data_IF_324087795570
#
_entry.id   IF_324087795570
#
_cell.length_a   1.000
_cell.length_b   1.000
_cell.length_c   1.000
_cell.angle_alpha   90.00
_cell.angle_beta   90.00
_cell.angle_gamma   90.00
#
_symmetry.space_group_name_H-M   'P 1'
#
loop_
_entity.id
_entity.type
_entity.pdbx_description
1 polymer ?
#
# COMPACT_ATOMS: atom_id res chain seq x y z
N UNK A 1 -11.87 12.86 -45.58
CA UNK A 1 -13.24 13.27 -45.58
C UNK A 1 -13.00 13.82 -43.92
N UNK A 2 -13.62 14.62 -44.05
CA UNK A 2 -13.54 15.80 -42.80
C UNK A 2 -14.47 15.42 -41.86
N UNK A 3 -14.52 16.89 -40.78
CA UNK A 3 -15.07 15.82 -39.63
C UNK A 3 -16.47 16.32 -39.18
N UNK A 4 -17.22 16.17 -37.60
CA UNK A 4 -18.28 16.41 -36.89
C UNK A 4 -17.66 17.30 -35.68
N UNK A 5 -17.61 18.38 -35.17
CA UNK A 5 -18.55 19.24 -35.45
C UNK A 5 -19.41 19.88 -33.87
N UNK A 6 -18.84 20.85 -33.60
CA UNK A 6 -19.68 21.44 -32.40
C UNK A 6 -19.52 23.06 -32.21
N UNK A 7 -20.52 23.60 -32.13
CA UNK A 7 -20.93 24.73 -32.09
C UNK A 7 -21.10 25.71 -30.80
N UNK A 8 -20.08 27.16 -30.75
CA UNK A 8 -20.77 28.04 -30.24
C UNK A 8 -19.74 29.50 -30.16
N UNK A 9 -19.99 30.30 -30.80
CA UNK A 9 -20.20 31.85 -30.24
C UNK A 9 -19.86 32.40 -29.03
N UNK A 10 -18.71 32.89 -29.10
CA UNK A 10 -18.24 33.64 -28.45
C UNK A 10 -17.41 34.34 -28.32
N UNK A 11 -16.30 35.50 -29.09
CA UNK A 11 -15.32 35.91 -28.67
C UNK A 11 -15.29 36.95 -29.95
N UNK A 12 -15.81 37.79 -30.66
CA UNK A 12 -15.79 38.87 -31.50
C UNK A 12 -15.92 40.34 -30.18
N UNK A 13 -14.51 41.13 -30.65
CA UNK A 13 -13.98 41.73 -29.91
C UNK A 13 -12.77 41.35 -28.69
N UNK A 14 -11.13 41.46 -29.20
CA UNK A 14 -10.82 43.22 -29.09
C UNK A 14 -9.96 43.51 -30.80
N UNK A 15 -10.11 44.52 -31.21
CA UNK A 15 -8.67 44.76 -31.99
C UNK A 15 -7.93 46.36 -31.20
N UNK A 16 -6.74 45.40 -30.48
CA UNK A 16 -6.21 46.57 -30.08
C UNK A 16 -5.04 47.55 -30.63
N UNK A 17 -5.17 48.85 -30.70
CA UNK A 17 -4.23 49.62 -31.60
C UNK A 17 -2.66 49.67 -31.30
N UNK A 18 -1.95 49.27 -32.32
CA UNK A 18 -0.48 49.32 -32.35
C UNK A 18 -0.29 50.76 -32.39
N UNK A 19 -0.14 51.81 -31.42
CA UNK A 19 0.94 53.35 -31.29
C UNK A 19 1.92 53.01 -31.86
N UNK A 20 2.58 53.15 -33.16
CA UNK A 20 3.97 52.94 -33.52
C UNK A 20 4.40 54.86 -33.63
N UNK A 21 5.21 55.23 -32.30
CA UNK A 21 6.09 56.60 -32.75
C UNK A 21 7.39 56.41 -33.22
N UNK A 22 7.85 56.96 -33.98
CA UNK A 22 9.31 56.94 -34.65
C UNK A 22 9.70 58.61 -34.18
N UNK A 23 10.83 58.15 -33.23
CA UNK A 23 11.52 59.22 -32.99
C UNK A 23 12.72 59.61 -33.21
N UNK A 24 13.07 60.59 -34.35
CA UNK A 24 14.35 60.55 -35.05
C UNK A 24 15.57 61.24 -34.42
N UNK A 25 16.35 60.59 -33.60
CA UNK A 25 17.64 60.85 -33.28
C UNK A 25 18.48 59.59 -32.50
N UNK A 26 19.55 59.05 -33.43
CA UNK A 26 20.61 58.42 -33.26
C UNK A 26 20.23 57.48 -31.47
N UNK A 27 19.95 56.10 -31.96
CA UNK A 27 20.35 55.22 -30.85
C UNK A 27 19.28 53.74 -31.30
N UNK A 28 20.14 52.49 -31.21
CA UNK A 28 20.05 51.26 -31.42
C UNK A 28 18.77 51.05 -30.79
N UNK A 29 17.40 51.00 -32.16
CA UNK A 29 16.17 50.26 -31.17
C UNK A 29 16.74 49.07 -30.87
N UNK A 30 16.67 48.37 -29.35
CA UNK A 30 15.92 47.09 -29.33
C UNK A 30 14.47 47.25 -29.07
N UNK A 31 14.02 46.29 -30.26
CA UNK A 31 12.89 45.52 -30.39
C UNK A 31 12.31 44.73 -28.86
N UNK A 32 12.27 45.01 -28.04
CA UNK A 32 11.60 44.20 -26.97
C UNK A 32 10.36 43.75 -27.34
N UNK A 33 10.37 42.49 -28.20
CA UNK A 33 9.00 41.43 -28.98
C UNK A 33 8.91 40.89 -27.18
N UNK A 34 7.97 41.39 -26.51
CA UNK A 34 7.08 40.58 -25.65
C UNK A 34 6.25 39.90 -26.52
N UNK A 35 6.67 38.55 -26.64
CA UNK A 35 5.91 37.52 -27.09
C UNK A 35 4.83 37.13 -25.74
N UNK A 36 3.63 37.37 -26.25
CA UNK A 36 2.70 36.78 -25.68
C UNK A 36 2.75 35.11 -26.18
N UNK A 37 2.86 34.69 -25.16
CA UNK A 37 3.20 32.99 -25.13
C UNK A 37 1.69 32.98 -25.37
N UNK A 38 0.60 32.18 -26.00
CA UNK A 38 -0.37 31.95 -26.10
C UNK A 38 -0.39 30.68 -25.76
N UNK A 39 -0.77 30.24 -24.44
CA UNK A 39 -0.70 28.83 -23.83
C UNK A 39 -2.10 28.30 -23.66
N UNK A 40 -2.35 28.02 -24.76
CA UNK A 40 -3.51 27.09 -25.08
C UNK A 40 -3.03 25.44 -24.05
N UNK A 41 -3.97 25.92 -22.63
CA UNK A 41 -4.29 24.92 -21.89
C UNK A 41 -3.03 23.67 -21.52
N UNK A 42 -1.44 23.84 -21.24
CA UNK A 42 -0.77 23.26 -20.44
C UNK A 42 -1.85 23.12 -19.04
N UNK A 43 -2.46 21.88 -18.51
CA UNK A 43 -2.38 21.44 -17.35
C UNK A 43 -1.40 21.76 -16.32
N UNK A 44 -1.08 22.78 -15.31
CA UNK A 44 -0.16 23.33 -14.70
C UNK A 44 0.09 22.03 -13.91
N UNK A 45 1.22 21.53 -14.28
CA UNK A 45 1.96 20.65 -13.29
C UNK A 45 1.79 20.70 -11.78
N UNK A 46 1.31 20.08 -10.62
CA UNK A 46 1.18 20.38 -9.20
C UNK A 46 2.26 19.62 -8.71
N UNK A 47 2.42 19.90 -7.37
CA UNK A 47 3.88 19.78 -6.73
C UNK A 47 2.92 19.28 -5.09
N UNK A 48 2.45 18.14 -4.75
CA UNK A 48 1.78 17.83 -3.81
C UNK A 48 2.98 17.15 -2.64
N UNK A 49 3.16 17.53 -1.64
CA UNK A 49 3.40 16.86 -0.52
C UNK A 49 2.56 16.26 0.14
N UNK A 50 2.85 14.87 0.70
CA UNK A 50 2.57 14.13 1.45
C UNK A 50 3.25 14.10 2.97
N UNK A 51 2.90 14.23 3.99
CA UNK A 51 3.43 14.59 5.26
C UNK A 51 2.70 13.42 6.03
N UNK A 52 3.08 12.57 6.75
CA UNK A 52 2.45 11.89 7.45
C UNK A 52 3.12 12.73 9.08
N UNK A 53 1.97 12.35 9.90
CA UNK A 53 1.99 13.36 11.30
C UNK A 53 1.50 12.27 12.19
N UNK A 54 2.37 12.17 13.04
CA UNK A 54 2.32 11.24 14.37
C UNK A 54 2.06 12.13 15.22
N UNK A 55 1.14 12.30 16.32
CA UNK A 55 0.93 12.65 17.15
C UNK A 55 1.97 13.50 18.88
N UNK A 56 3.48 12.93 17.63
CA UNK A 56 4.14 13.87 18.67
C UNK A 56 4.93 14.27 17.46
N UNK A 57 5.17 15.53 17.91
CA UNK A 57 6.29 17.05 17.89
C UNK A 57 6.53 17.23 16.45
N UNK A 58 5.69 16.32 15.62
CA UNK A 58 5.63 16.57 13.75
C UNK A 58 4.67 17.15 12.92
N UNK A 59 4.86 18.83 13.37
CA UNK A 59 3.61 19.19 12.38
C UNK A 59 3.99 19.19 10.74
N UNK A 60 2.62 18.90 10.08
CA UNK A 60 2.75 18.91 8.60
C UNK A 60 3.88 20.40 7.96
N UNK A 61 3.33 21.20 8.80
CA UNK A 61 4.37 22.25 8.45
C UNK A 61 5.89 22.57 8.44
N UNK A 62 6.40 21.56 9.71
CA UNK A 62 7.64 21.70 9.82
C UNK A 62 8.22 20.57 8.40
N UNK A 63 7.87 19.78 8.04
CA UNK A 63 7.73 19.30 6.67
C UNK A 63 7.77 19.66 5.68
N UNK A 64 6.81 20.92 5.26
CA UNK A 64 6.71 21.70 4.85
C UNK A 64 7.85 22.58 4.37
N UNK A 65 8.08 22.94 5.40
CA UNK A 65 9.29 23.79 5.65
C UNK A 65 10.56 23.64 5.16
N UNK A 66 11.03 22.34 5.88
CA UNK A 66 12.14 21.39 5.31
C UNK A 66 12.12 21.22 3.92
N UNK A 67 10.99 20.82 2.75
CA UNK A 67 10.94 20.70 1.45
C UNK A 67 11.16 21.87 1.07
N UNK A 68 10.85 22.90 1.64
CA UNK A 68 10.82 24.67 0.80
C UNK A 68 12.34 24.67 0.70
N UNK A 69 12.61 24.63 2.03
CA UNK A 69 14.51 24.84 1.97
C UNK A 69 15.71 24.03 1.17
N UNK A 70 14.52 22.64 1.07
CA UNK A 70 15.83 21.91 -0.26
C UNK A 70 15.07 22.41 -2.06
N UNK A 71 14.45 23.37 -1.69
CA UNK A 71 14.07 24.24 -2.98
C UNK A 71 12.89 23.57 -3.56
N UNK A 72 11.75 22.46 -2.57
CA UNK A 72 10.86 22.58 -3.72
C UNK A 72 9.61 23.40 -3.46
N UNK A 73 8.88 23.78 -4.38
CA UNK A 73 7.95 24.48 -4.84
C UNK A 73 6.84 23.66 -4.29
N UNK A 74 5.80 23.73 -2.95
CA UNK A 74 4.52 23.25 -2.86
C UNK A 74 3.34 23.73 -3.39
N UNK A 75 2.29 23.19 -3.94
CA UNK A 75 1.54 23.47 -4.18
C UNK A 75 0.46 22.94 -3.21
N UNK A 76 0.34 21.86 -2.80
CA UNK A 76 -0.55 21.31 -1.67
C UNK A 76 -0.15 20.43 -0.98
N UNK A 77 -0.63 20.67 0.17
CA UNK A 77 -0.51 19.26 1.12
C UNK A 77 -1.45 18.12 1.66
N UNK A 78 -1.06 17.03 1.30
CA UNK A 78 -2.09 16.04 2.00
C UNK A 78 -1.30 15.27 2.93
N UNK A 79 -1.64 15.52 4.20
CA UNK A 79 -1.30 15.17 5.70
C UNK A 79 -1.96 13.87 6.03
N UNK A 80 -1.49 13.10 6.17
CA UNK A 80 -2.06 11.79 7.05
C UNK A 80 -2.22 11.60 8.51
N UNK A 81 -3.25 11.82 9.23
CA UNK A 81 -3.35 12.43 10.67
C UNK A 81 -3.78 10.56 11.14
N UNK A 82 -2.65 10.13 12.15
CA UNK A 82 -3.15 9.23 12.69
C UNK A 82 -3.28 7.52 12.50
N UNK A 83 -3.17 7.19 10.95
CA UNK A 83 -2.91 5.80 10.81
C UNK A 83 -1.78 5.43 11.42
N UNK A 84 -1.98 4.44 12.24
CA UNK A 84 -1.25 3.68 12.17
C UNK A 84 -0.69 2.64 11.37
N UNK A 85 0.67 3.26 10.97
CA UNK A 85 1.00 2.56 9.43
C UNK A 85 1.56 1.14 9.48
N UNK A 86 1.14 0.09 10.21
CA UNK A 86 1.52 -0.78 10.73
C UNK A 86 0.48 -2.10 10.18
N UNK A 87 -1.00 -1.60 9.59
CA UNK A 87 -1.91 -2.30 9.34
C UNK A 87 -2.30 -2.20 8.00
N UNK A 88 -2.73 -0.96 7.92
CA UNK A 88 -3.08 -0.63 6.35
C UNK A 88 -2.17 0.09 5.19
N UNK A 89 -2.57 -0.88 3.84
CA UNK A 89 -1.73 -0.84 3.11
C UNK A 89 -2.12 1.06 2.62
N UNK A 90 -0.95 1.37 1.78
CA UNK A 90 -1.16 2.64 1.39
C UNK A 90 -2.44 2.96 0.26
N UNK A 91 -2.75 2.65 -0.46
CA UNK A 91 -3.34 2.59 -1.15
C UNK A 91 -5.38 2.41 -0.26
N UNK A 92 -5.21 1.92 0.62
CA UNK A 92 -6.37 1.64 1.53
C UNK A 92 -6.49 3.27 2.30
N UNK A 93 -5.35 4.03 2.89
CA UNK A 93 -5.29 4.71 3.46
C UNK A 93 -6.11 6.14 2.58
N UNK A 94 -7.47 6.63 3.43
CA UNK A 94 -7.99 7.83 2.73
C UNK A 94 -7.36 9.03 2.30
N UNK A 95 -6.46 9.24 2.87
CA UNK A 95 -5.48 10.55 2.25
C UNK A 95 -4.77 9.90 1.41
N UNK A 96 -3.81 9.00 1.15
CA UNK A 96 -3.45 8.30 0.10
C UNK A 96 -4.63 8.02 -1.28
N UNK A 97 -5.84 7.60 -1.04
CA UNK A 97 -7.04 7.53 -1.99
C UNK A 97 -7.00 8.39 -2.78
N UNK A 98 -7.10 9.91 -1.85
CA UNK A 98 -7.76 11.41 -1.76
C UNK A 98 -6.16 11.86 -2.78
N UNK A 99 -4.94 11.20 -2.26
CA UNK A 99 -3.46 12.02 -3.22
C UNK A 99 -3.16 10.78 -4.97
N UNK A 100 -4.04 9.39 -5.06
CA UNK A 100 -4.17 9.01 -5.89
C UNK A 100 -5.37 10.15 -7.23
N UNK A 101 -6.46 10.30 -6.56
CA UNK A 101 -7.96 11.26 -7.26
C UNK A 101 -7.30 12.60 -7.52
N UNK A 102 -5.98 13.01 -6.81
CA UNK A 102 -6.09 14.28 -7.18
C UNK A 102 -4.13 14.48 -8.12
N UNK A 103 -3.59 13.27 -7.93
CA UNK A 103 -2.16 13.55 -8.79
C UNK A 103 -2.62 12.97 -10.01
N UNK A 104 -2.61 13.60 -11.48
CA UNK A 104 -2.25 13.67 -12.44
C UNK A 104 -0.79 12.94 -13.47
N UNK A 105 -1.26 12.92 -14.45
CA UNK A 105 0.43 12.56 -15.65
C UNK A 105 0.66 14.23 -15.61
N UNK A 106 1.73 13.89 -15.20
CA UNK A 106 3.54 15.24 -14.97
C UNK A 106 3.07 15.87 -13.45
N UNK A 107 1.95 15.74 -12.91
CA UNK A 107 2.27 15.66 -11.12
C UNK A 107 3.87 15.36 -10.63
N UNK A 108 3.66 16.39 -9.62
CA UNK A 108 5.39 15.76 -8.60
C UNK A 108 4.50 15.34 -7.48
N UNK A 109 4.94 14.25 -7.27
CA UNK A 109 4.24 13.60 -5.83
C UNK A 109 6.25 13.96 -4.79
N UNK A 110 6.02 14.93 -3.69
CA UNK A 110 7.23 15.25 -2.48
C UNK A 110 6.92 14.01 -1.52
N UNK A 111 8.08 13.54 -0.93
CA UNK A 111 7.53 12.77 0.36
C UNK A 111 8.98 13.02 0.67
N UNK A 112 8.79 12.99 2.27
CA UNK A 112 10.03 13.08 3.14
C UNK A 112 11.06 11.62 3.03
N UNK A 113 10.64 10.78 2.91
CA UNK A 113 11.26 9.46 2.59
C UNK A 113 10.25 8.43 1.62
N UNK A 114 10.86 7.25 1.27
CA UNK A 114 10.35 5.75 0.78
C UNK A 114 9.43 5.52 1.41
N UNK A 115 9.79 5.41 3.24
CA UNK A 115 9.21 4.84 4.21
C UNK A 115 7.68 5.29 4.57
N UNK A 116 7.25 6.01 3.52
CA UNK A 116 6.31 6.82 3.92
C UNK A 116 4.64 6.55 2.82
N UNK A 117 5.34 5.85 2.42
CA UNK A 117 4.79 4.92 0.77
C UNK A 117 4.27 3.64 1.32
N UNK A 118 4.12 3.15 2.06
CA UNK A 118 3.92 1.69 2.54
C UNK A 118 3.93 1.68 3.73
N UNK A 119 3.58 0.56 4.29
CA UNK A 119 3.84 -0.60 5.44
C UNK A 119 4.84 -0.95 5.36
N UNK A 120 5.36 -1.61 4.46
CA UNK A 120 6.70 -2.71 4.32
C UNK A 120 7.27 -2.34 2.81
N UNK A 121 8.52 -3.06 2.72
CA UNK A 121 9.26 -2.79 1.30
C UNK A 121 8.40 -3.03 0.00
N UNK A 122 7.46 -3.68 0.28
CA UNK A 122 6.63 -4.49 -0.86
C UNK A 122 5.57 -3.88 -1.20
N UNK A 123 4.89 -3.09 -0.14
CA UNK A 123 3.88 -1.79 -0.13
C UNK A 123 4.55 -1.11 -1.00
N UNK A 124 5.83 -0.17 -0.59
CA UNK A 124 6.18 0.59 -1.32
C UNK A 124 6.42 0.79 -2.46
N UNK A 125 7.01 -0.60 -2.91
CA UNK A 125 7.22 -1.03 -4.04
C UNK A 125 6.49 -0.83 -5.21
N UNK A 126 5.56 -0.86 -4.78
CA UNK A 126 3.64 -1.18 -5.56
C UNK A 126 3.63 0.58 -5.81
N UNK A 127 3.27 1.14 -4.63
CA UNK A 127 2.61 1.85 -4.66
C UNK A 127 3.93 2.68 -5.40
N UNK A 128 5.34 2.93 -5.52
CA UNK A 128 5.98 3.39 -6.50
C UNK A 128 5.73 3.48 -7.70
N UNK A 129 6.19 2.07 -8.29
CA UNK A 129 5.32 1.85 -9.56
C UNK A 129 4.04 2.05 -9.82
N UNK A 130 3.20 1.85 -9.03
CA UNK A 130 1.66 2.70 -9.45
C UNK A 130 1.74 4.17 -10.02
N UNK A 131 2.13 5.07 -9.16
CA UNK A 131 2.43 6.47 -9.14
C UNK A 131 3.57 6.45 -10.55
N UNK A 132 4.53 5.94 -11.22
CA UNK A 132 5.58 5.88 -12.42
C UNK A 132 4.21 5.39 -13.41
N UNK A 133 3.51 4.26 -13.52
CA UNK A 133 2.24 4.08 -14.44
C UNK A 133 1.76 4.99 -14.99
N UNK A 134 0.98 6.11 -13.48
CA UNK A 134 0.27 6.94 -13.57
C UNK A 134 1.03 8.07 -14.25
N UNK A 135 2.45 8.09 -14.66
CA UNK A 135 3.33 9.46 -15.22
C UNK A 135 3.14 10.31 -14.23
N UNK A 136 3.01 10.24 -13.06
CA UNK A 136 3.45 10.51 -11.35
C UNK A 136 5.23 11.04 -11.62
N UNK A 137 5.91 11.62 -11.44
CA UNK A 137 7.16 11.88 -10.61
C UNK A 137 7.15 11.81 -8.99
N UNK A 138 7.82 10.78 -8.50
CA UNK A 138 7.93 10.89 -6.92
C UNK A 138 9.08 11.40 -6.67
N UNK A 139 9.33 12.14 -6.45
CA UNK A 139 10.58 12.59 -4.96
C UNK A 139 10.61 12.68 -3.56
N UNK A 140 11.93 12.83 -3.15
CA UNK A 140 12.44 12.26 -1.49
C UNK A 140 13.24 13.49 -1.32
N UNK A 141 12.83 14.56 -0.02
CA UNK A 141 13.23 15.16 0.50
C UNK A 141 14.91 14.85 0.80
N UNK A 142 14.88 14.21 1.75
CA UNK A 142 16.04 13.51 2.69
C UNK A 142 17.55 13.45 1.53
N UNK A 143 17.11 12.33 0.33
CA UNK A 143 18.33 11.73 -0.72
C UNK A 143 18.09 12.18 -1.79
N UNK A 144 17.03 13.16 -2.29
CA UNK A 144 16.65 13.57 -3.64
C UNK A 144 17.06 12.46 -4.32
N UNK A 145 16.31 11.28 -4.34
CA UNK A 145 15.64 10.46 -5.24
C UNK A 145 14.79 11.10 -5.95
N UNK A 146 15.05 11.05 -7.53
CA UNK A 146 13.61 11.10 -8.44
C UNK A 146 12.89 9.74 -9.07
N UNK A 147 11.79 9.11 -8.82
CA UNK A 147 10.91 8.02 -9.66
C UNK A 147 10.47 8.67 -10.13
N UNK A 148 10.67 9.09 -11.59
CA UNK A 148 9.46 9.11 -13.09
C UNK A 148 9.48 7.65 -13.32
N UNK A 149 8.28 7.66 -14.32
CA UNK A 149 8.11 6.77 -15.22
C UNK A 149 8.71 7.00 -16.19
N UNK A 150 9.08 8.09 -16.75
CA UNK A 150 9.37 8.83 -18.24
C UNK A 150 10.81 9.52 -18.84
N UNK A 151 12.26 9.25 -17.53
CA UNK A 151 13.12 9.75 -18.18
C UNK A 151 13.85 8.54 -18.86
N UNK A 152 14.31 10.05 -20.32
CA UNK A 152 15.35 9.55 -21.11
C UNK A 152 16.49 9.27 -20.65
N UNK A 153 17.38 9.62 -19.59
CA UNK A 153 18.40 9.20 -19.37
C UNK A 153 18.74 7.47 -18.24
N UNK A 154 19.69 7.09 -19.25
CA UNK A 154 20.17 5.96 -19.00
C UNK A 154 20.37 5.62 -17.24
N UNK A 155 21.70 6.42 -16.67
CA UNK A 155 21.86 6.20 -15.66
C UNK A 155 20.57 6.57 -14.61
N UNK A 156 19.84 7.76 -14.73
CA UNK A 156 18.66 7.61 -14.05
C UNK A 156 17.53 6.92 -13.89
N UNK A 157 17.57 6.03 -14.63
CA UNK A 157 16.70 4.81 -15.37
C UNK A 157 17.45 3.46 -13.61
N UNK A 158 19.06 3.81 -14.29
CA UNK A 158 19.25 2.72 -13.38
C UNK A 158 19.43 2.52 -12.41
N UNK A 159 19.50 4.06 -11.77
CA UNK A 159 19.94 4.05 -10.56
C UNK A 159 17.97 3.97 -9.90
N UNK A 160 17.24 4.71 -10.26
CA UNK A 160 15.77 4.09 -9.68
C UNK A 160 15.25 2.73 -9.83
N UNK A 161 16.03 1.80 -10.73
CA UNK A 161 15.31 0.82 -11.29
C UNK A 161 15.92 -0.26 -10.38
N UNK A 162 17.65 0.09 -9.95
CA UNK A 162 18.27 -1.27 -8.96
C UNK A 162 17.57 -0.40 -7.59
N UNK A 163 17.46 0.83 -6.82
CA UNK A 163 16.90 1.18 -5.71
C UNK A 163 15.83 0.35 -5.43
N UNK A 164 14.76 0.43 -6.72
CA UNK A 164 13.71 -0.56 -6.62
C UNK A 164 13.85 -1.84 -6.42
N UNK A 165 14.95 -2.52 -6.86
CA UNK A 165 15.31 -4.16 -7.51
C UNK A 165 16.03 -4.21 -5.44
N UNK A 166 16.64 -3.50 -5.35
CA UNK A 166 17.16 -3.08 -3.64
C UNK A 166 16.12 -3.55 -2.30
N UNK A 167 15.14 -2.68 -2.39
CA UNK A 167 14.09 -2.08 -1.35
C UNK A 167 13.03 -3.50 -1.92
N UNK A 168 13.01 -4.10 -3.34
CA UNK A 168 12.28 -5.47 -2.93
C UNK A 168 12.64 -6.61 -2.80
N UNK A 169 14.35 -6.85 -2.68
CA UNK A 169 15.13 -7.80 -2.64
C UNK A 169 15.06 -7.32 -0.67
N UNK A 170 14.88 -6.50 0.19
CA UNK A 170 15.12 -6.31 1.41
C UNK A 170 14.24 -6.79 2.18
N UNK A 171 12.61 -6.55 1.24
CA UNK A 171 11.28 -6.68 1.65
C UNK A 171 11.50 -8.28 1.90
N UNK A 172 11.65 -9.09 0.62
CA UNK A 172 11.82 -10.22 0.87
C UNK A 172 12.59 -10.90 1.60
N UNK A 173 13.13 -10.56 1.98
CA UNK A 173 14.73 -10.93 3.41
C UNK A 173 13.67 -10.45 4.56
N UNK A 174 13.41 -9.49 4.61
CA UNK A 174 12.58 -9.50 5.85
C UNK A 174 11.56 -10.21 6.81
N UNK A 175 10.42 -10.91 4.93
CA UNK A 175 9.74 -11.53 5.37
C UNK A 175 9.94 -12.89 5.27
N UNK A 176 11.55 -13.09 4.75
CA UNK A 176 11.97 -14.76 5.03
C UNK A 176 12.25 -14.88 6.62
N UNK A 177 13.07 -13.52 7.29
CA UNK A 177 13.42 -13.34 8.25
C UNK A 177 12.14 -13.59 9.63
N UNK A 178 11.50 -13.14 9.13
CA UNK A 178 10.26 -12.70 10.38
C UNK A 178 9.23 -14.11 10.48
N UNK A 179 9.45 -15.33 9.30
CA UNK A 179 8.81 -16.25 9.01
C UNK A 179 9.75 -17.32 10.03
N UNK A 180 11.23 -16.98 9.55
CA UNK A 180 12.06 -17.87 10.28
C UNK A 180 12.14 -18.04 11.43
N UNK A 181 12.13 -16.52 11.95
CA UNK A 181 11.64 -16.31 13.46
C UNK A 181 10.33 -16.96 14.42
N UNK A 182 9.51 -16.62 13.60
CA UNK A 182 8.10 -17.29 13.99
C UNK A 182 7.88 -18.37 14.27
N UNK A 183 8.80 -20.09 13.14
CA UNK A 183 8.89 -20.90 13.11
C UNK A 183 9.32 -21.17 14.45
N UNK A 184 10.81 -20.53 14.82
CA UNK A 184 11.87 -20.96 15.85
C UNK A 184 11.51 -20.64 17.25
N UNK A 185 10.41 -19.25 17.05
CA UNK A 185 9.73 -19.07 18.06
C UNK A 185 8.63 -20.25 18.52
N UNK A 186 7.51 -20.70 17.45
CA UNK A 186 6.94 -21.50 17.32
C UNK A 186 7.32 -23.14 18.44
N UNK A 187 8.65 -23.59 17.59
CA UNK A 187 9.34 -24.70 17.62
C UNK A 187 9.78 -24.86 19.04
N UNK A 188 10.54 -23.87 19.45
CA UNK A 188 10.92 -23.15 20.94
C UNK A 188 10.10 -23.09 21.80
N UNK A 189 8.73 -22.65 22.01
CA UNK A 189 7.51 -23.46 22.59
C UNK A 189 7.09 -24.73 22.35
N UNK A 190 7.06 -25.63 21.11
CA UNK A 190 6.73 -26.89 21.16
C UNK A 190 7.77 -27.39 22.03
N UNK A 191 9.05 -27.51 21.67
CA UNK A 191 9.87 -27.99 22.66
C UNK A 191 10.61 -27.53 24.22
N UNK A 192 10.21 -26.19 24.39
CA UNK A 192 9.88 -26.02 25.74
C UNK A 192 8.75 -26.87 26.59
N UNK A 193 7.66 -26.54 25.97
CA UNK A 193 6.91 -27.89 26.19
C UNK A 193 6.79 -29.05 26.10
N UNK A 194 7.50 -29.49 25.62
CA UNK A 194 7.89 -30.72 25.68
C UNK A 194 9.13 -31.26 26.58
N UNK A 195 9.68 -30.19 27.34
CA UNK A 195 10.97 -30.44 27.74
C UNK A 195 10.43 -30.01 29.53
N UNK A 196 9.47 -29.24 29.60
CA UNK A 196 8.49 -28.91 30.95
C UNK A 196 7.79 -29.97 31.80
N UNK A 197 8.88 -30.57 32.04
CA UNK A 197 8.42 -31.51 33.16
C UNK A 197 7.37 -31.24 34.68
N UNK A 198 6.81 -30.25 33.91
CA UNK A 198 5.64 -29.55 35.05
C UNK A 198 4.60 -30.48 35.00
N UNK A 199 3.74 -30.33 35.95
CA UNK A 199 2.69 -31.11 36.14
C UNK A 199 1.23 -30.43 35.74
N UNK A 200 1.37 -29.14 35.50
CA UNK A 200 0.54 -28.42 35.05
C UNK A 200 0.15 -28.41 33.58
N UNK A 201 -0.85 -29.18 33.26
CA UNK A 201 -1.21 -29.29 31.38
C UNK A 201 -1.59 -28.02 30.85
N UNK A 202 -1.91 -27.02 31.57
CA UNK A 202 -2.64 -26.08 31.21
C UNK A 202 -1.49 -24.71 30.23
N UNK A 203 0.21 -25.17 30.50
CA UNK A 203 0.86 -24.36 30.14
C UNK A 203 1.60 -24.54 28.86
N UNK A 204 1.30 -25.94 28.59
CA UNK A 204 1.61 -26.73 27.28
C UNK A 204 1.27 -26.05 25.78
N UNK A 205 1.41 -25.83 24.47
CA UNK A 205 1.02 -25.12 23.66
C UNK A 205 0.27 -26.32 22.51
N UNK A 206 -0.88 -26.30 23.04
CA UNK A 206 -1.90 -27.15 22.72
C UNK A 206 -2.44 -27.28 20.92
N UNK A 207 -1.59 -26.79 20.51
CA UNK A 207 -2.27 -26.71 18.73
C UNK A 207 -3.78 -26.07 18.61
N UNK A 208 -4.27 -26.01 17.60
CA UNK A 208 -5.40 -25.64 17.16
C UNK A 208 -6.50 -26.89 17.81
N UNK A 209 -7.73 -25.88 18.24
CA UNK A 209 -8.93 -25.76 19.52
C UNK A 209 -9.80 -26.72 18.06
N UNK A 210 -10.36 -27.92 18.63
CA UNK A 210 -11.16 -28.74 17.92
C UNK A 210 -12.35 -27.84 17.61
N UNK A 211 -13.02 -27.83 16.67
CA UNK A 211 -14.20 -27.25 16.05
C UNK A 211 -15.48 -27.48 16.82
N UNK A 212 -15.32 -28.99 16.96
CA UNK A 212 -17.08 -29.10 17.93
C UNK A 212 -16.58 -29.36 19.11
N UNK A 213 -17.83 -30.06 20.23
CA UNK A 213 -17.61 -30.46 21.60
C UNK A 213 -17.59 -31.50 22.17
N UNK A 214 -17.65 -32.41 23.24
CA UNK A 214 -17.76 -33.67 23.58
C UNK A 214 -18.97 -33.94 23.06
N UNK A 215 -20.30 -33.34 23.62
CA UNK A 215 -21.50 -33.75 22.63
C UNK A 215 -21.52 -34.46 21.29
N UNK A 216 -20.47 -33.56 20.66
CA UNK A 216 -20.78 -33.28 19.13
C UNK A 216 -20.19 -34.58 18.34
N UNK A 217 -18.80 -34.93 19.58
CA UNK A 217 -18.31 -35.72 19.08
C UNK A 217 -18.96 -37.06 19.31
N UNK A 218 -19.51 -37.27 20.37
CA UNK A 218 -19.86 -38.64 20.72
C UNK A 218 -21.11 -38.76 20.07
N UNK A 219 -22.16 -38.05 19.43
CA UNK A 219 -23.06 -38.30 18.63
C UNK A 219 -22.60 -38.53 17.43
N UNK A 220 -21.21 -37.97 16.58
CA UNK A 220 -20.51 -38.45 15.50
C UNK A 220 -20.00 -40.02 15.61
N UNK A 221 -19.35 -40.18 16.59
CA UNK A 221 -19.02 -41.50 16.58
C UNK A 221 -20.24 -42.94 16.87
N UNK A 222 -21.33 -42.22 17.55
CA UNK A 222 -22.18 -43.19 17.57
C UNK A 222 -23.40 -43.36 16.40
N UNK A 223 -22.97 -41.80 15.81
CA UNK A 223 -23.76 -42.55 13.81
C UNK A 223 -22.80 -43.39 13.21
N UNK A 224 -21.92 -42.69 12.88
CA UNK A 224 -20.38 -43.59 12.33
C UNK A 224 -19.81 -45.33 12.50
N UNK A 225 -20.44 -46.25 13.77
CA UNK A 225 -20.71 -47.28 14.37
C UNK A 225 -22.22 -47.78 14.14
N UNK A 226 -23.20 -47.26 13.42
CA UNK A 226 -24.22 -47.30 13.28
C UNK A 226 -24.26 -48.63 12.29
N UNK A 227 -24.93 -50.02 12.31
CA UNK A 227 -24.25 -51.12 11.38
C UNK A 227 -25.00 -50.39 9.74
N UNK A 228 -26.30 -49.52 9.82
CA UNK A 228 -25.92 -48.89 8.25
C UNK A 228 -25.17 -47.94 7.65
N UNK A 229 -23.84 -47.57 8.31
CA UNK A 229 -23.30 -46.57 8.58
C UNK A 229 -23.83 -45.32 8.28
N UNK A 230 -23.43 -44.14 8.63
CA UNK A 230 -24.64 -42.65 8.39
C UNK A 230 -23.89 -42.01 7.30
N UNK A 231 -24.55 -41.35 6.39
CA UNK A 231 -24.21 -40.39 5.21
C UNK A 231 -23.29 -39.27 5.63
N UNK A 232 -22.23 -39.24 5.97
CA UNK A 232 -21.24 -38.32 6.02
C UNK A 232 -21.74 -36.96 6.18
N UNK A 233 -22.26 -36.16 4.79
CA UNK A 233 -22.60 -35.41 4.07
C UNK A 233 -23.87 -34.73 5.00
N UNK A 234 -24.78 -35.93 5.46
CA UNK A 234 -25.77 -35.86 6.10
C UNK A 234 -25.83 -34.95 7.54
N UNK A 235 -25.23 -36.22 8.10
CA UNK A 235 -24.35 -36.02 9.87
C UNK A 235 -23.63 -34.49 9.91
N UNK A 236 -23.17 -34.12 8.95
CA UNK A 236 -22.09 -32.65 8.91
C UNK A 236 -23.01 -31.64 8.70
N UNK A 237 -24.06 -31.64 8.27
CA UNK A 237 -24.65 -30.78 8.30
C UNK A 237 -25.74 -30.62 9.62
N UNK A 238 -26.09 -31.97 10.53
CA UNK A 238 -26.92 -31.61 10.99
C UNK A 238 -25.71 -31.26 12.60
N UNK A 239 -24.60 -31.84 12.73
CA UNK A 239 -24.11 -31.75 13.72
C UNK A 239 -22.96 -30.31 13.56
N UNK A 240 -23.02 -29.41 12.44
CA UNK A 240 -22.65 -28.17 11.91
C UNK A 240 -20.96 -28.24 12.25
N UNK A 241 -20.73 -29.20 11.67
CA UNK A 241 -19.37 -29.69 11.55
C UNK A 241 -18.43 -29.61 9.68
N UNK A 242 -17.60 -29.48 9.42
CA UNK A 242 -17.00 -30.24 8.41
C UNK A 242 -16.93 -31.18 8.02
N UNK A 243 -17.95 -31.49 6.44
CA UNK A 243 -17.05 -33.16 6.62
C UNK A 243 -15.96 -33.89 6.03
N UNK A 244 -14.98 -33.07 6.36
CA UNK A 244 -13.56 -32.95 6.45
C UNK A 244 -13.02 -33.24 8.26
N UNK A 245 -13.70 -32.86 9.48
CA UNK A 245 -13.71 -33.28 10.76
C UNK A 245 -14.29 -34.53 10.92
N UNK A 246 -15.61 -34.90 10.14
CA UNK A 246 -16.26 -36.07 10.34
C UNK A 246 -15.60 -37.39 9.89
N UNK A 247 -14.79 -37.11 8.58
CA UNK A 247 -13.74 -37.86 7.75
C UNK A 247 -12.68 -38.37 8.68
N UNK A 248 -11.97 -37.15 9.44
CA UNK A 248 -10.85 -37.47 10.18
C UNK A 248 -11.11 -38.41 11.87
N UNK A 249 -12.57 -37.86 12.45
CA UNK A 249 -12.85 -38.82 13.24
C UNK A 249 -13.11 -40.29 13.35
N UNK A 250 -13.45 -40.32 11.79
CA UNK A 250 -13.89 -41.89 11.48
C UNK A 250 -12.56 -42.09 11.21
N UNK A 251 -11.35 -41.43 10.81
CA UNK A 251 -10.05 -42.36 10.79
C UNK A 251 -9.60 -42.46 11.57
N UNK A 252 -9.35 -41.79 12.43
CA UNK A 252 -9.21 -42.00 14.04
C UNK A 252 -9.60 -41.00 14.97
N UNK A 253 -10.41 -42.26 15.96
CA UNK A 253 -11.34 -41.46 16.80
C UNK A 253 -10.74 -41.36 18.06
N UNK A 254 -9.57 -41.98 18.32
CA UNK A 254 -8.95 -41.79 19.59
C UNK A 254 -8.27 -40.51 20.12
N UNK A 255 -7.77 -39.90 18.15
CA UNK A 255 -6.45 -39.12 18.42
C UNK A 255 -7.72 -37.92 18.44
N UNK A 256 -8.96 -37.67 18.28
CA UNK A 256 -9.72 -37.04 18.10
C UNK A 256 -10.71 -37.29 19.31
N UNK A 257 -10.38 -37.65 20.19
CA UNK A 257 -11.31 -37.86 21.81
C UNK A 257 -9.87 -36.82 22.73
N UNK A 258 -8.35 -37.97 22.54
CA UNK A 258 -7.33 -36.81 22.86
C UNK A 258 -7.47 -35.30 22.62
N UNK A 259 -7.89 -35.27 21.29
CA UNK A 259 -7.41 -33.94 21.23
C UNK A 259 -8.55 -32.87 21.88
N UNK A 260 -9.86 -33.44 22.37
CA UNK A 260 -10.86 -32.71 22.65
C UNK A 260 -10.77 -32.77 24.48
N UNK A 261 -9.83 -34.06 24.75
CA UNK A 261 -9.49 -33.97 26.77
C UNK A 261 -7.94 -32.89 26.58
N UNK A 262 -7.33 -32.58 25.70
CA UNK A 262 -6.12 -31.62 25.88
C UNK A 262 -7.32 -30.02 26.16
N UNK A 263 -7.77 -29.79 25.50
CA UNK A 263 -8.66 -28.84 25.37
C UNK A 263 -10.06 -28.57 26.48
N UNK A 264 -10.38 -29.35 27.14
CA UNK A 264 -10.96 -29.56 27.98
C UNK A 264 -13.05 -29.35 27.50
N UNK A 265 -12.78 -29.73 26.67
CA UNK A 265 -14.20 -29.25 25.30
C UNK A 265 -14.89 -30.59 25.03
#
# INVERSE_FOLDING_TARGET
MSPLGYTSKDSQKYLERVSVRVSNHQRTCYLTINTLTDTCGVSATQTILYARVSTADQTAAHQRKHAEDEGFTIDRIVADEGVSGVSVPFAERPEARRLFDLLRRGDTLVVRWVDRLGRDYEDVTKTIRAFMEAGVVVKTVINRFTFDGATDKAIEKAVRDSLIAFMAATAQAQAEATKAAQRAGIDHQRTADAALTSDDPSRRYKGRAPSYDRATFNRIVSALDAPEGANVAALARECGVSRQAILRIKADPNAADAALSKWGR
#
